data_IF_497819949383
#
_entry.id   IF_497819949383
#
_cell.length_a   1.000
_cell.length_b   1.000
_cell.length_c   1.000
_cell.angle_alpha   90.00
_cell.angle_beta   90.00
_cell.angle_gamma   90.00
#
_symmetry.space_group_name_H-M   'P 1'
#
loop_
_entity.id
_entity.type
_entity.pdbx_description
1 polymer ?
#
# COMPACT_ATOMS: atom_id res chain seq x y z
N UNK A 1 -45.76 -0.57 -9.98
CA UNK A 1 -44.43 0.31 -10.12
C UNK A 1 -44.23 0.34 -8.38
N UNK A 2 -43.13 -0.24 -7.67
CA UNK A 2 -43.15 -0.69 -6.31
C UNK A 2 -41.77 0.76 -5.98
N UNK A 3 -41.86 0.72 -4.64
CA UNK A 3 -41.62 2.12 -4.28
C UNK A 3 -39.51 2.14 -4.73
N UNK A 4 -39.22 0.70 -4.34
CA UNK A 4 -37.65 0.55 -4.99
C UNK A 4 -37.48 1.59 -5.98
N UNK A 5 -38.33 1.28 -7.56
CA UNK A 5 -38.31 2.09 -8.44
C UNK A 5 -38.47 3.04 -8.70
N UNK A 6 -39.13 4.32 -7.95
CA UNK A 6 -39.13 5.64 -7.48
C UNK A 6 -38.03 5.66 -6.50
N UNK A 7 -37.92 5.40 -5.26
CA UNK A 7 -36.51 6.02 -4.80
C UNK A 7 -34.91 5.55 -5.75
N UNK A 8 -34.90 4.26 -6.65
CA UNK A 8 -34.02 4.72 -7.47
C UNK A 8 -33.50 5.54 -8.33
N UNK A 9 -34.94 6.09 -9.17
CA UNK A 9 -34.96 7.11 -10.36
C UNK A 9 -34.13 8.32 -9.54
N UNK A 10 -34.93 8.18 -8.49
CA UNK A 10 -34.76 9.46 -8.30
C UNK A 10 -33.18 10.13 -7.60
N UNK A 11 -32.82 8.96 -7.05
CA UNK A 11 -31.37 8.24 -6.53
C UNK A 11 -30.35 8.81 -7.79
N UNK A 12 -30.75 8.17 -8.86
CA UNK A 12 -29.94 8.03 -10.09
C UNK A 12 -30.31 9.24 -10.99
N UNK A 13 -31.21 10.32 -10.47
CA UNK A 13 -31.34 11.77 -10.86
C UNK A 13 -30.80 13.09 -10.19
N UNK A 14 -30.46 12.54 -8.77
CA UNK A 14 -29.81 13.29 -8.24
C UNK A 14 -28.48 13.44 -8.60
N UNK A 15 -27.85 12.56 -8.87
CA UNK A 15 -26.22 12.22 -9.14
C UNK A 15 -25.92 12.24 -10.59
N UNK A 16 -27.64 12.63 -11.29
CA UNK A 16 -26.66 13.34 -13.01
C UNK A 16 -27.17 14.75 -12.70
N UNK A 17 -27.65 15.57 -11.77
CA UNK A 17 -27.64 16.71 -11.59
C UNK A 17 -26.26 17.37 -10.75
N UNK A 18 -26.04 16.43 -10.00
CA UNK A 18 -24.57 16.94 -9.05
C UNK A 18 -23.76 17.07 -9.82
N UNK A 19 -23.28 15.75 -11.07
CA UNK A 19 -22.56 16.02 -11.99
C UNK A 19 -22.54 17.24 -13.16
N UNK A 20 -23.85 17.65 -13.38
CA UNK A 20 -23.91 18.64 -14.27
C UNK A 20 -24.23 19.94 -13.46
N UNK A 21 -24.02 20.09 -12.25
CA UNK A 21 -24.18 21.52 -11.98
C UNK A 21 -22.48 21.84 -11.79
N UNK A 22 -21.45 20.87 -11.77
CA UNK A 22 -19.98 21.67 -11.96
C UNK A 22 -19.34 21.94 -10.65
N UNK A 23 -20.21 21.29 -9.79
CA UNK A 23 -19.50 22.14 -8.01
C UNK A 23 -18.76 20.74 -7.34
N UNK A 24 -17.96 21.23 -6.46
CA UNK A 24 -16.90 19.57 -5.69
C UNK A 24 -17.78 19.83 -4.64
N UNK A 25 -18.48 18.61 -3.96
CA UNK A 25 -18.93 18.72 -2.87
C UNK A 25 -19.61 17.38 -2.51
N UNK A 26 -20.24 17.31 -1.05
CA UNK A 26 -20.57 15.63 -0.75
C UNK A 26 -22.33 16.21 -0.05
N UNK A 27 -23.48 15.64 -0.06
CA UNK A 27 -24.33 16.14 0.60
C UNK A 27 -24.94 14.95 0.82
N UNK A 28 -26.00 14.76 1.83
CA UNK A 28 -27.18 13.87 2.21
C UNK A 28 -28.38 13.98 1.52
N UNK A 29 -28.26 12.80 0.67
CA UNK A 29 -29.62 12.42 0.05
C UNK A 29 -30.66 11.76 1.07
N UNK A 30 -30.46 11.25 2.10
CA UNK A 30 -31.39 10.67 2.61
C UNK A 30 -30.89 9.54 3.40
N UNK A 31 -31.96 7.97 4.19
CA UNK A 31 -31.52 7.18 4.92
C UNK A 31 -32.16 5.76 4.51
N UNK A 32 -31.24 4.68 4.33
CA UNK A 32 -31.33 3.50 3.84
C UNK A 32 -31.67 2.29 4.90
N UNK A 33 -31.98 2.10 5.61
CA UNK A 33 -31.82 1.26 6.15
C UNK A 33 -31.11 1.57 7.77
N UNK A 34 -31.73 2.40 7.91
CA UNK A 34 -30.84 3.81 9.28
C UNK A 34 -29.09 4.23 8.55
N UNK A 35 -29.17 3.78 7.76
CA UNK A 35 -27.67 4.39 7.06
C UNK A 35 -27.71 5.54 5.94
N UNK A 36 -27.13 6.65 6.05
CA UNK A 36 -26.93 7.62 5.61
C UNK A 36 -26.51 7.43 3.68
N UNK A 37 -27.41 7.92 3.03
CA UNK A 37 -27.12 8.05 1.28
C UNK A 37 -26.01 9.36 0.86
N UNK A 38 -25.45 9.66 0.91
CA UNK A 38 -24.69 10.86 0.05
C UNK A 38 -24.55 10.53 -1.37
N UNK A 39 -23.86 11.86 -1.60
CA UNK A 39 -24.30 12.25 -3.21
C UNK A 39 -22.50 12.49 -2.81
N UNK A 40 -21.48 12.44 -3.49
CA UNK A 40 -20.32 13.05 -3.92
C UNK A 40 -19.53 12.94 -5.13
N UNK A 41 -19.29 13.97 -5.14
CA UNK A 41 -19.05 15.01 -6.82
C UNK A 41 -17.37 15.19 -6.54
N UNK A 42 -16.88 15.28 -7.85
CA UNK A 42 -15.16 15.60 -7.67
C UNK A 42 -15.17 16.08 -9.38
N UNK A 43 -14.19 15.95 -9.77
CA UNK A 43 -13.63 16.89 -10.88
C UNK A 43 -12.74 15.67 -11.10
N UNK A 44 -13.02 15.27 -12.68
CA UNK A 44 -11.79 14.42 -13.21
C UNK A 44 -11.26 15.18 -15.01
N UNK A 45 -10.10 14.83 -15.08
CA UNK A 45 -9.63 15.11 -16.63
C UNK A 45 -9.54 13.58 -17.18
N UNK A 46 -9.71 13.41 -18.45
CA UNK A 46 -9.43 12.69 -19.10
C UNK A 46 -9.20 13.06 -20.63
N UNK A 47 -8.58 12.65 -21.53
CA UNK A 47 -8.00 13.41 -22.28
C UNK A 47 -7.87 14.76 -22.86
N UNK A 48 -7.27 15.95 -21.97
CA UNK A 48 -7.29 17.16 -21.76
C UNK A 48 -8.48 17.87 -21.47
N UNK A 49 -9.84 17.03 -21.61
CA UNK A 49 -10.83 17.58 -21.29
C UNK A 49 -11.39 17.70 -19.62
N UNK A 50 -11.74 18.26 -19.00
CA UNK A 50 -12.17 18.79 -17.67
C UNK A 50 -13.71 18.26 -17.70
N UNK A 51 -14.09 17.06 -16.96
CA UNK A 51 -15.60 16.64 -16.43
C UNK A 51 -15.62 16.49 -15.08
N UNK A 52 -16.94 16.83 -14.61
CA UNK A 52 -17.62 16.37 -13.07
C UNK A 52 -18.14 14.91 -13.11
N UNK A 53 -17.89 14.30 -12.24
CA UNK A 53 -18.23 13.20 -11.71
C UNK A 53 -18.79 13.02 -10.50
N UNK A 54 -20.01 12.45 -10.31
CA UNK A 54 -20.88 12.24 -9.39
C UNK A 54 -20.88 10.45 -8.88
N UNK A 55 -20.82 10.29 -7.26
CA UNK A 55 -21.34 8.65 -7.05
C UNK A 55 -22.07 8.92 -5.94
N UNK A 56 -22.34 7.62 -5.55
CA UNK A 56 -23.49 7.71 -4.26
C UNK A 56 -22.20 6.85 -3.30
N UNK A 57 -22.41 7.31 -1.89
CA UNK A 57 -21.78 6.79 -0.78
C UNK A 57 -23.00 6.07 0.45
N UNK A 58 -22.54 4.97 0.86
CA UNK A 58 -23.09 4.88 2.34
C UNK A 58 -22.32 5.30 3.39
N UNK A 59 -22.86 6.28 4.54
CA UNK A 59 -21.64 6.41 5.26
C UNK A 59 -21.96 5.39 6.48
N UNK A 60 -20.93 4.88 7.31
CA UNK A 60 -20.42 3.59 7.87
C UNK A 60 -19.59 4.23 8.79
N UNK A 61 -19.83 5.16 9.81
CA UNK A 61 -19.30 5.47 11.17
C UNK A 61 -17.69 5.96 11.05
N UNK A 62 -18.39 7.06 10.29
CA UNK A 62 -16.90 7.90 9.64
C UNK A 62 -16.25 7.78 8.86
N UNK A 63 -16.42 6.39 7.69
CA UNK A 63 -16.25 5.79 6.43
C UNK A 63 -17.21 5.95 5.25
N UNK A 64 -16.93 6.20 3.70
CA UNK A 64 -18.04 6.37 2.66
C UNK A 64 -17.75 5.09 2.45
N UNK A 65 -18.81 4.50 1.80
CA UNK A 65 -18.26 3.17 0.82
C UNK A 65 -19.43 3.50 -0.66
N UNK A 66 -18.73 3.81 -1.58
CA UNK A 66 -18.69 3.66 -2.30
C UNK A 66 -19.73 3.03 -3.40
N UNK A 67 -20.17 3.53 -4.03
CA UNK A 67 -21.67 2.13 -4.66
C UNK A 67 -20.94 2.76 -6.17
N UNK A 68 -20.82 1.18 -7.08
CA UNK A 68 -20.40 1.26 -8.30
C UNK A 68 -21.65 1.45 -8.74
N UNK A 69 -21.73 1.82 -10.06
CA UNK A 69 -22.96 2.18 -10.79
C UNK A 69 -22.82 2.57 -12.19
N UNK A 70 -22.98 2.50 -13.31
CA UNK A 70 -22.75 3.10 -14.20
C UNK A 70 -24.06 3.94 -15.71
N UNK A 71 -24.14 4.32 -16.19
CA UNK A 71 -24.99 5.12 -16.60
C UNK A 71 -26.50 3.95 -17.19
N UNK A 72 -26.43 2.58 -17.46
CA UNK A 72 -27.00 1.95 -17.74
C UNK A 72 -28.06 1.28 -16.56
N UNK A 73 -26.83 1.38 -15.56
CA UNK A 73 -27.52 1.11 -14.18
C UNK A 73 -29.11 1.11 -14.13
N UNK A 74 -29.80 -0.16 -13.80
CA UNK A 74 -31.16 0.51 -13.40
C UNK A 74 -31.57 0.87 -11.90
N UNK A 75 -32.83 1.75 -12.06
CA UNK A 75 -33.72 1.77 -10.61
C UNK A 75 -33.34 1.04 -9.70
N UNK A 76 -33.64 0.08 -10.15
CA UNK A 76 -34.36 -1.23 -9.01
C UNK A 76 -32.63 -1.99 -9.00
N UNK A 77 -32.28 -2.07 -10.20
CA UNK A 77 -30.87 -2.33 -9.76
C UNK A 77 -29.55 -1.74 -9.04
N UNK A 78 -29.46 -0.52 -8.29
CA UNK A 78 -29.04 0.64 -8.10
C UNK A 78 -29.53 0.57 -6.38
N UNK A 79 -30.80 -0.19 -5.94
CA UNK A 79 -31.40 -0.30 -4.74
C UNK A 79 -30.78 -1.06 -4.46
N UNK A 80 -31.41 -2.52 -5.24
CA UNK A 80 -31.12 -4.05 -4.67
C UNK A 80 -29.24 -3.97 -4.46
N UNK A 81 -28.21 -3.15 -5.26
CA UNK A 81 -26.91 -3.10 -4.85
C UNK A 81 -26.60 -2.36 -3.27
N UNK A 82 -27.33 -1.29 -3.24
CA UNK A 82 -27.79 -0.51 -1.29
C UNK A 82 -28.30 -1.61 -0.47
N UNK A 83 -28.98 -2.50 -1.07
CA UNK A 83 -29.38 -3.14 0.18
C UNK A 83 -28.77 -4.40 0.32
N UNK A 84 -28.25 -5.23 -0.66
CA UNK A 84 -27.36 -6.36 -0.62
C UNK A 84 -25.95 -5.56 0.06
N UNK A 85 -25.40 -4.09 0.13
CA UNK A 85 -24.63 -3.65 0.93
C UNK A 85 -24.62 -3.78 2.48
N UNK A 86 -25.97 -3.19 2.61
CA UNK A 86 -26.44 -3.49 4.08
C UNK A 86 -26.58 -4.55 4.28
N UNK A 87 -26.88 -5.64 4.05
CA UNK A 87 -27.01 -6.79 4.26
C UNK A 87 -25.69 -7.69 4.79
N UNK A 88 -24.64 -7.24 4.09
CA UNK A 88 -23.14 -7.31 4.36
C UNK A 88 -22.71 -7.10 5.69
N UNK A 89 -23.19 -5.92 6.04
CA UNK A 89 -22.83 -5.41 7.24
C UNK A 89 -23.07 -5.91 8.55
N UNK A 90 -24.47 -6.88 8.85
CA UNK A 90 -24.00 -7.96 9.88
C UNK A 90 -23.14 -9.19 9.78
N UNK A 91 -22.85 -9.70 9.10
CA UNK A 91 -21.59 -10.72 8.98
C UNK A 91 -20.20 -9.56 8.73
N UNK A 92 -20.41 -8.59 8.15
CA UNK A 92 -18.71 -8.20 8.35
C UNK A 92 -18.34 -7.49 9.88
N UNK A 93 -19.95 -7.15 10.60
CA UNK A 93 -19.88 -6.90 12.05
C UNK A 93 -19.41 -7.97 12.96
N UNK A 94 -20.03 -9.11 12.42
CA UNK A 94 -19.91 -10.74 12.90
C UNK A 94 -18.12 -10.87 13.45
N UNK A 95 -17.64 -10.76 12.20
CA UNK A 95 -16.42 -10.98 11.72
C UNK A 95 -15.23 -10.17 12.08
N UNK A 96 -15.93 -8.77 12.46
CA UNK A 96 -14.53 -7.58 13.22
C UNK A 96 -15.04 -8.12 14.50
N UNK A 97 -15.81 -8.34 15.37
CA UNK A 97 -16.13 -8.86 16.66
C UNK A 97 -15.14 -10.20 17.35
N UNK A 98 -15.35 -10.92 16.47
CA UNK A 98 -14.63 -12.46 15.76
C UNK A 98 -12.63 -12.07 15.92
N UNK A 99 -12.43 -10.92 15.49
CA UNK A 99 -10.89 -10.98 15.24
C UNK A 99 -10.89 -9.80 16.38
N UNK A 100 -11.77 -8.98 17.08
CA UNK A 100 -11.33 -8.03 18.12
C UNK A 100 -11.15 -8.99 19.61
N UNK A 101 -12.46 -10.47 19.98
CA UNK A 101 -11.89 -11.44 20.90
C UNK A 101 -10.41 -12.63 20.72
N UNK A 102 -10.25 -12.65 19.23
CA UNK A 102 -8.99 -13.32 19.09
C UNK A 102 -7.93 -12.33 19.48
N UNK A 103 -7.95 -10.81 19.05
CA UNK A 103 -6.71 -9.86 19.61
C UNK A 103 -6.64 -9.93 20.90
N UNK A 104 -7.68 -9.85 21.85
CA UNK A 104 -7.97 -9.81 23.24
C UNK A 104 -7.54 -10.84 23.61
N UNK A 105 -7.25 -12.43 23.34
CA UNK A 105 -7.12 -13.33 23.84
C UNK A 105 -5.71 -13.38 23.47
N UNK A 106 -5.28 -13.38 22.65
CA UNK A 106 -3.52 -13.24 22.41
C UNK A 106 -2.96 -12.12 23.03
N UNK A 107 -3.27 -11.31 23.31
CA UNK A 107 -3.10 -9.94 23.96
C UNK A 107 -2.20 -10.20 25.53
N UNK A 108 -2.56 -10.72 26.34
CA UNK A 108 -1.91 -11.46 27.07
C UNK A 108 -0.54 -11.62 27.41
N UNK A 109 -0.69 -12.68 26.32
CA UNK A 109 0.48 -13.68 25.71
C UNK A 109 1.80 -12.34 25.00
N UNK A 110 1.29 -11.99 24.34
CA UNK A 110 1.78 -10.73 23.66
C UNK A 110 2.61 -9.72 24.77
N UNK A 111 1.57 -9.18 25.93
CA UNK A 111 2.15 -8.36 26.68
C UNK A 111 3.34 -9.13 28.18
N UNK A 112 3.47 -10.56 28.47
CA UNK A 112 4.17 -10.98 29.13
C UNK A 112 5.58 -10.79 28.51
N UNK A 113 5.52 -10.87 27.20
CA UNK A 113 6.86 -10.80 26.15
C UNK A 113 7.66 -9.57 25.83
N UNK A 114 6.62 -8.81 26.46
CA UNK A 114 6.91 -6.62 26.37
C UNK A 114 8.38 -6.98 27.78
N UNK A 115 9.24 -6.61 26.93
CA UNK A 115 10.79 -6.39 28.03
C UNK A 115 11.44 -7.55 28.38
N UNK A 116 10.74 -8.83 27.94
CA UNK A 116 11.67 -9.76 27.96
C UNK A 116 12.93 -9.62 27.21
N UNK A 117 14.33 -10.33 27.66
CA UNK A 117 15.52 -9.89 26.72
C UNK A 117 15.28 -10.98 25.65
N UNK A 118 15.76 -10.63 24.46
CA UNK A 118 15.73 -12.12 23.37
C UNK A 118 16.38 -13.28 23.95
N UNK A 119 15.75 -14.35 24.00
CA UNK A 119 16.62 -15.40 24.20
C UNK A 119 18.23 -15.62 23.44
N UNK A 120 17.95 -15.42 22.72
CA UNK A 120 18.54 -15.69 21.47
C UNK A 120 20.14 -14.33 21.57
N UNK A 121 20.07 -13.53 22.49
CA UNK A 121 20.53 -12.40 22.37
C UNK A 121 22.12 -12.52 22.34
N UNK A 122 22.68 -13.16 23.16
CA UNK A 122 24.02 -13.62 23.37
C UNK A 122 24.50 -14.74 22.45
N UNK A 123 23.87 -15.23 21.63
CA UNK A 123 24.26 -16.17 20.62
C UNK A 123 24.02 -15.44 19.30
N UNK A 124 23.25 -14.30 18.74
CA UNK A 124 23.02 -13.30 18.03
C UNK A 124 24.49 -12.53 18.24
N UNK A 125 24.65 -12.13 19.42
CA UNK A 125 26.35 -11.41 19.29
C UNK A 125 27.41 -12.01 18.75
N UNK A 126 27.48 -13.17 19.81
CA UNK A 126 28.48 -14.11 19.28
C UNK A 126 28.70 -14.27 17.49
N UNK A 127 27.30 -14.45 16.67
CA UNK A 127 27.62 -14.32 15.55
C UNK A 127 28.16 -13.30 14.88
N UNK A 128 27.45 -11.85 15.75
CA UNK A 128 27.53 -11.15 14.70
C UNK A 128 29.27 -10.64 14.86
N UNK A 129 29.88 -10.89 15.80
CA UNK A 129 31.62 -11.07 16.07
C UNK A 129 31.90 -11.85 15.49
N UNK A 130 31.50 -13.11 14.87
CA UNK A 130 32.14 -13.80 14.40
C UNK A 130 32.30 -13.48 12.52
N UNK A 131 31.21 -12.42 12.45
CA UNK A 131 30.78 -12.15 11.10
C UNK A 131 31.82 -10.86 10.54
N UNK A 132 31.74 -10.23 11.72
CA UNK A 132 33.25 -8.74 12.22
C UNK A 132 34.37 -9.50 11.41
N UNK A 133 34.73 -10.38 12.10
CA UNK A 133 36.12 -11.27 12.29
C UNK A 133 36.29 -11.61 10.91
N UNK A 134 35.34 -12.23 10.06
CA UNK A 134 35.62 -12.68 8.31
C UNK A 134 35.44 -11.74 7.70
N UNK A 135 34.59 -10.86 7.79
CA UNK A 135 34.57 -9.36 6.75
C UNK A 135 36.15 -8.33 7.06
N UNK A 136 37.06 -8.76 8.32
CA UNK A 136 38.04 -8.04 8.58
C UNK A 136 39.13 -8.90 7.72
N UNK A 137 39.29 -10.14 8.06
CA UNK A 137 39.78 -10.88 7.09
C UNK A 137 40.10 -11.11 5.64
N UNK A 138 38.73 -11.02 5.16
CA UNK A 138 38.38 -10.75 3.69
C UNK A 138 39.16 -9.77 3.35
N UNK A 139 38.63 -8.58 3.83
CA UNK A 139 38.88 -6.88 3.57
C UNK A 139 40.66 -7.32 3.76
N UNK A 140 41.35 -7.45 4.66
CA UNK A 140 43.00 -7.77 4.55
C UNK A 140 43.66 -8.82 3.42
N UNK A 141 42.62 -9.74 2.88
CA UNK A 141 43.25 -10.57 2.19
C UNK A 141 43.12 -10.18 0.87
N UNK A 142 42.07 -9.16 0.62
CA UNK A 142 42.04 -8.23 -1.17
C UNK A 142 42.80 -7.24 -0.70
N UNK A 143 43.13 -6.47 -0.07
CA UNK A 143 44.26 -5.48 0.24
C UNK A 143 45.79 -6.13 0.13
N UNK A 144 46.33 -7.31 0.66
CA UNK A 144 47.35 -7.90 0.06
C UNK A 144 46.95 -8.17 -1.47
N UNK A 145 46.34 -9.01 -1.79
CA UNK A 145 46.01 -9.31 -3.51
C UNK A 145 46.13 -8.04 -4.16
N UNK A 146 45.60 -6.69 -4.06
CA UNK A 146 45.66 -5.54 -4.64
C UNK A 146 47.45 -5.34 -4.39
N UNK A 147 47.74 -4.74 -3.43
CA UNK A 147 49.07 -5.00 -2.95
C UNK A 147 49.80 -5.87 -3.61
N UNK A 148 50.06 -6.99 -4.12
CA UNK A 148 50.88 -8.20 -4.64
C UNK A 148 50.84 -7.70 -6.39
N UNK A 149 49.65 -7.58 -6.72
CA UNK A 149 49.36 -7.17 -8.36
C UNK A 149 49.60 -5.62 -8.65
N UNK A 150 49.82 -4.68 -7.76
CA UNK A 150 50.42 -3.72 -7.72
C UNK A 150 52.06 -3.84 -7.81
N UNK A 151 52.50 -4.40 -7.02
CA UNK A 151 53.66 -4.69 -7.04
C UNK A 151 54.38 -5.17 -8.21
N UNK A 152 53.68 -6.36 -8.49
CA UNK A 152 54.07 -7.02 -10.07
C UNK A 152 54.28 -5.90 -11.06
N UNK A 153 52.70 -5.41 -10.98
CA UNK A 153 52.48 -4.54 -12.26
C UNK A 153 53.75 -3.52 -12.54
N UNK A 154 54.00 -2.99 -11.02
CA UNK A 154 55.12 -2.09 -11.04
C UNK A 154 57.10 -2.58 -11.60
N UNK A 155 56.88 -3.81 -10.66
CA UNK A 155 57.99 -4.67 -11.34
C UNK A 155 57.82 -5.08 -12.73
N UNK A 156 57.04 -5.32 -13.57
CA UNK A 156 56.97 -5.39 -15.09
C UNK A 156 57.38 -4.20 -15.67
N UNK A 157 56.67 -2.76 -15.06
CA UNK A 157 56.68 -1.88 -15.90
C UNK A 157 58.89 -1.71 -15.52
N UNK A 158 59.09 -1.94 -14.63
CA UNK A 158 60.41 -1.81 -13.93
C UNK A 158 61.48 -2.00 -15.37
N UNK A 159 61.17 -3.86 -15.14
CA UNK A 159 61.64 -4.35 -16.34
C UNK A 159 61.60 -4.07 -17.94
N UNK A 160 60.70 -3.71 -18.71
CA UNK A 160 60.10 -2.78 -19.10
C UNK A 160 61.25 -1.64 -20.02
N UNK A 161 61.24 -0.23 -18.75
CA UNK A 161 61.68 0.20 -18.65
C UNK A 161 63.43 0.14 -19.24
N UNK A 162 63.79 -0.89 -18.69
CA UNK A 162 65.48 -1.83 -18.77
C UNK A 162 65.55 -2.12 -19.58
N UNK A 163 64.89 -2.47 -20.31
CA UNK A 163 64.78 -3.07 -22.24
C UNK A 163 64.85 -2.41 -22.72
N UNK A 164 64.01 -1.33 -22.51
CA UNK A 164 64.04 -0.40 -24.02
C UNK A 164 65.24 0.89 -23.55
N UNK A 165 66.01 0.65 -22.76
CA UNK A 165 67.24 1.33 -22.33
C UNK A 165 68.54 0.41 -22.88
N UNK A 166 68.45 -0.98 -22.87
CA UNK A 166 69.75 -1.86 -23.62
C UNK A 166 69.33 -1.72 -24.81
N UNK A 167 68.05 -1.66 -25.24
CA UNK A 167 67.85 -1.57 -26.90
C UNK A 167 68.35 -0.12 -27.72
N UNK A 168 67.96 0.89 -26.81
CA UNK A 168 68.78 2.17 -27.54
C UNK A 168 70.68 2.29 -27.55
N UNK A 169 70.70 1.12 -26.75
CA UNK A 169 72.52 1.20 -26.60
C UNK A 169 73.08 0.25 -27.32
N UNK A 170 72.46 -0.38 -28.06
CA UNK A 170 73.00 -1.61 -29.30
C UNK A 170 73.04 -0.71 -30.61
#
# INVERSE_FOLDING_TARGET
>A
MTEREKAGQWLLSQVRLAAKAGEKGKWTLGTIGGFEILCETWRTRFDGEETWDATLGLVLDGRILGMDFDRETSPVGLVSRIENALLRFEAELADARRQVEEAERKLPGYRARVGLAFPEAALLQEKREAMAALEADLAADTQRREEEEKAEAKAALSVAEKCEKEVQIA
#
